data_IF_157714422553
#
_entry.id   IF_157714422553
#
_cell.length_a   1.000
_cell.length_b   1.000
_cell.length_c   1.000
_cell.angle_alpha   90.00
_cell.angle_beta   90.00
_cell.angle_gamma   90.00
#
_symmetry.space_group_name_H-M   'P 1'
#
loop_
_entity.id
_entity.type
_entity.pdbx_description
1 polymer ?
#
# COMPACT_ATOMS: atom_id res chain seq x y z
N UNK A 1 16.06 31.19 12.57
CA UNK A 1 15.56 31.85 10.67
C UNK A 1 14.67 30.63 10.31
N UNK A 2 13.96 30.88 10.23
CA UNK A 2 12.77 29.99 9.73
C UNK A 2 12.87 29.59 8.58
N UNK A 3 13.91 28.58 8.13
CA UNK A 3 14.11 28.41 6.59
C UNK A 3 13.33 27.69 5.65
N UNK A 4 12.10 28.15 5.40
CA UNK A 4 10.78 27.93 4.55
C UNK A 4 11.44 27.47 3.19
N UNK A 5 11.60 25.88 2.92
CA UNK A 5 12.34 25.70 1.28
C UNK A 5 10.93 25.90 0.32
N UNK A 6 11.56 26.18 -0.77
CA UNK A 6 10.87 26.94 -2.02
C UNK A 6 11.33 25.48 -3.18
N UNK A 7 10.29 24.95 -3.59
CA UNK A 7 10.74 24.06 -4.51
C UNK A 7 10.38 25.06 -6.01
N UNK A 8 11.19 24.52 -7.04
CA UNK A 8 10.78 25.13 -8.25
C UNK A 8 10.26 23.96 -9.52
N UNK A 9 10.73 22.58 -9.39
CA UNK A 9 10.31 22.06 -10.39
C UNK A 9 9.75 20.54 -9.43
N UNK A 10 8.57 20.19 -9.53
CA UNK A 10 8.09 18.77 -8.26
C UNK A 10 7.43 17.89 -9.42
N UNK A 11 8.45 16.65 -9.24
CA UNK A 11 7.62 15.67 -9.90
C UNK A 11 7.06 14.94 -8.27
N UNK A 12 5.36 14.71 -9.09
CA UNK A 12 4.35 13.58 -7.84
C UNK A 12 3.99 12.61 -8.53
N UNK A 13 4.51 11.63 -8.16
CA UNK A 13 4.42 10.09 -8.21
C UNK A 13 2.89 9.54 -7.67
N UNK A 14 2.10 8.85 -9.39
CA UNK A 14 0.50 8.43 -8.56
C UNK A 14 0.17 9.84 -8.38
N UNK A 15 0.03 10.63 -9.23
CA UNK A 15 -1.52 11.35 -8.82
C UNK A 15 -2.37 11.47 -10.06
N UNK A 16 -2.48 10.62 -10.56
CA UNK A 16 -4.07 10.15 -11.04
C UNK A 16 -4.87 9.20 -10.06
N UNK A 17 -4.28 9.03 -9.10
CA UNK A 17 -4.56 8.01 -7.96
C UNK A 17 -5.46 9.22 -6.48
N UNK A 18 -5.92 8.82 -5.73
CA UNK A 18 -7.17 9.63 -4.98
C UNK A 18 -5.94 10.40 -4.21
N UNK A 19 -5.38 9.85 -3.07
CA UNK A 19 -4.69 11.38 -2.30
C UNK A 19 -3.78 12.23 -3.00
N UNK A 20 -3.05 11.82 -3.68
CA UNK A 20 -1.70 12.12 -4.81
C UNK A 20 -2.46 13.20 -5.76
N UNK A 21 -3.69 13.16 -6.40
CA UNK A 21 -4.38 14.31 -6.74
C UNK A 21 -4.75 14.93 -6.39
N UNK A 22 -5.48 15.21 -5.04
CA UNK A 22 -5.96 16.42 -4.42
C UNK A 22 -3.98 17.67 -4.02
N UNK A 23 -2.94 16.59 -3.66
CA UNK A 23 -2.08 17.04 -3.66
C UNK A 23 -1.25 18.15 -4.45
N UNK A 24 -1.90 17.33 -6.02
CA UNK A 24 -1.07 17.58 -6.97
C UNK A 24 -1.99 19.34 -7.96
N UNK A 25 -3.50 19.45 -7.40
CA UNK A 25 -4.41 20.22 -7.81
C UNK A 25 -4.17 21.48 -6.61
N UNK A 26 -3.86 20.75 -5.18
CA UNK A 26 -3.66 22.39 -4.37
C UNK A 26 -2.64 22.99 -5.01
N UNK A 27 -1.61 22.03 -4.81
CA UNK A 27 -0.02 23.12 -5.42
C UNK A 27 -0.21 23.71 -6.89
N UNK A 28 -0.55 22.60 -7.73
CA UNK A 28 -1.02 23.65 -8.92
C UNK A 28 -1.87 24.67 -8.82
N UNK A 29 -2.80 25.13 -8.05
CA UNK A 29 -3.69 26.21 -7.61
C UNK A 29 -3.25 27.49 -7.03
N UNK A 30 -2.29 26.64 -5.95
CA UNK A 30 -1.93 27.61 -4.59
C UNK A 30 -0.23 28.59 -5.14
N UNK A 31 0.35 27.64 -6.26
CA UNK A 31 1.81 27.92 -6.10
C UNK A 31 1.93 27.72 -8.08
N UNK A 32 1.58 29.20 -8.40
CA UNK A 32 1.61 29.23 -9.92
C UNK A 32 3.20 29.06 -10.31
N UNK A 33 3.93 29.87 -9.63
CA UNK A 33 5.60 29.77 -10.14
C UNK A 33 6.16 28.31 -9.86
N UNK A 34 4.96 27.25 -9.55
CA UNK A 34 5.73 26.18 -8.88
C UNK A 34 5.52 25.05 -10.28
N UNK A 35 6.44 24.52 -11.11
CA UNK A 35 6.36 23.41 -12.28
C UNK A 35 5.62 22.27 -11.84
N UNK A 36 4.76 21.51 -11.64
CA UNK A 36 4.14 20.26 -11.05
C UNK A 36 4.54 19.47 -12.71
N UNK A 37 4.88 18.14 -12.33
CA UNK A 37 4.91 16.93 -13.20
C UNK A 37 4.46 15.96 -13.04
N UNK A 38 3.39 15.41 -13.14
CA UNK A 38 2.97 14.21 -12.65
C UNK A 38 3.03 13.21 -13.41
N UNK A 39 3.71 11.78 -12.82
CA UNK A 39 4.09 10.74 -12.85
C UNK A 39 3.20 9.46 -12.84
N UNK A 40 2.24 8.82 -13.54
CA UNK A 40 1.37 7.77 -13.24
C UNK A 40 1.28 6.98 -14.72
N UNK A 41 1.04 5.56 -13.95
CA UNK A 41 1.03 4.43 -15.07
C UNK A 41 -0.34 4.32 -15.07
N UNK A 42 -1.25 4.61 -15.17
CA UNK A 42 -2.72 4.80 -15.00
C UNK A 42 -3.33 3.36 -14.63
N UNK A 43 -2.88 3.27 -13.43
CA UNK A 43 -3.52 2.12 -13.04
C UNK A 43 -4.75 1.07 -12.36
N UNK A 44 -5.81 0.11 -12.14
CA UNK A 44 -7.01 0.10 -11.72
C UNK A 44 -7.59 1.12 -10.93
N UNK A 45 -6.32 1.66 -9.95
CA UNK A 45 -7.35 2.89 -8.97
C UNK A 45 -6.82 4.02 -8.91
N UNK A 46 -6.51 4.50 -10.67
CA UNK A 46 -5.97 6.07 -11.03
C UNK A 46 -6.93 6.39 -12.24
N UNK A 47 -7.38 7.62 -12.09
CA UNK A 47 -8.38 8.01 -13.40
C UNK A 47 -7.58 9.80 -13.40
N UNK A 48 -7.48 10.21 -14.60
CA UNK A 48 -7.01 11.24 -14.91
C UNK A 48 -8.32 12.10 -14.85
N UNK A 49 -9.37 12.21 -14.65
CA UNK A 49 -10.57 12.65 -13.94
C UNK A 49 -10.47 13.66 -13.09
N UNK A 50 -9.37 12.76 -11.77
CA UNK A 50 -9.19 13.76 -10.72
C UNK A 50 -8.06 14.82 -11.14
N UNK A 51 -7.59 14.99 -12.04
CA UNK A 51 -6.63 16.23 -12.35
C UNK A 51 -7.50 17.04 -13.45
N UNK A 52 -8.24 17.17 -13.36
CA UNK A 52 -9.23 17.78 -14.61
C UNK A 52 -9.25 19.29 -13.82
N UNK A 53 -9.22 19.48 -12.24
CA UNK A 53 -9.05 21.07 -12.39
C UNK A 53 -8.01 21.67 -12.67
N UNK A 54 -6.98 20.98 -12.42
CA UNK A 54 -5.35 21.71 -13.17
C UNK A 54 -5.15 21.46 -14.68
N UNK A 55 -6.05 20.93 -15.46
CA UNK A 55 -5.43 20.08 -16.70
C UNK A 55 -5.00 21.45 -18.02
N UNK A 56 -5.94 22.27 -17.59
CA UNK A 56 -5.56 23.43 -17.97
C UNK A 56 -4.33 24.22 -17.53
N UNK A 57 -3.94 24.63 -16.21
CA UNK A 57 -2.73 25.32 -15.89
C UNK A 57 -1.49 25.28 -16.72
N UNK A 58 -0.74 26.65 -16.80
CA UNK A 58 0.51 26.33 -17.62
C UNK A 58 1.67 25.65 -17.02
N UNK A 59 1.42 25.53 -15.42
CA UNK A 59 2.48 25.04 -14.51
C UNK A 59 2.28 23.63 -14.59
N UNK A 60 1.21 22.68 -15.40
CA UNK A 60 0.77 21.32 -14.57
C UNK A 60 1.22 20.48 -16.38
N UNK A 61 1.99 19.61 -15.81
CA UNK A 61 2.63 18.53 -17.18
C UNK A 61 1.88 17.10 -16.34
N UNK A 62 1.38 16.12 -17.68
CA UNK A 62 0.93 14.78 -17.27
C UNK A 62 1.87 13.55 -18.13
N UNK A 63 2.39 12.70 -17.34
CA UNK A 63 3.44 11.90 -18.17
C UNK A 63 2.68 10.59 -17.92
N UNK A 64 2.27 9.83 -18.88
CA UNK A 64 1.83 8.35 -18.31
C UNK A 64 3.22 7.10 -18.46
N UNK A 65 3.54 6.20 -17.40
CA UNK A 65 4.56 6.07 -17.48
C UNK A 65 4.78 4.75 -16.21
N UNK A 66 5.54 4.06 -16.06
CA UNK A 66 5.78 3.19 -14.69
C UNK A 66 7.22 3.91 -13.64
N UNK A 67 7.17 3.69 -12.80
CA UNK A 67 8.37 4.53 -11.61
C UNK A 67 9.30 3.01 -12.15
N UNK A 68 9.01 1.58 -12.10
CA UNK A 68 9.99 1.07 -12.81
C UNK A 68 11.10 1.02 -13.60
N UNK A 69 10.59 1.98 -14.70
CA UNK A 69 11.63 2.33 -15.86
C UNK A 69 12.48 3.27 -15.24
N UNK A 70 13.37 2.91 -15.22
CA UNK A 70 14.79 3.96 -14.62
C UNK A 70 15.24 4.99 -16.17
N UNK A 71 15.15 4.32 -16.84
CA UNK A 71 15.26 5.07 -18.60
C UNK A 71 14.22 5.95 -18.36
N UNK A 72 13.40 6.27 -18.43
CA UNK A 72 12.49 7.52 -18.33
C UNK A 72 12.38 8.22 -17.00
N UNK A 73 12.96 7.72 -15.89
CA UNK A 73 12.71 8.69 -14.32
C UNK A 73 13.66 8.91 -14.78
N UNK A 74 14.82 8.69 -15.31
CA UNK A 74 16.53 9.24 -15.64
C UNK A 74 16.02 10.46 -16.19
N UNK A 75 15.01 10.23 -17.56
CA UNK A 75 15.05 10.92 -18.43
C UNK A 75 14.31 12.67 -17.96
N UNK A 76 13.18 12.02 -17.18
CA UNK A 76 12.08 12.88 -16.61
C UNK A 76 12.77 13.98 -15.60
N UNK A 77 13.62 13.43 -14.50
CA UNK A 77 14.11 13.98 -13.62
C UNK A 77 15.30 15.51 -14.39
N UNK A 78 16.22 15.11 -15.49
CA UNK A 78 17.20 15.44 -16.28
C UNK A 78 16.22 17.07 -17.46
N UNK A 79 14.96 16.26 -17.97
CA UNK A 79 14.56 17.48 -18.41
C UNK A 79 13.69 17.88 -17.87
N UNK A 80 13.14 17.92 -16.78
CA UNK A 80 12.12 18.53 -16.42
C UNK A 80 12.97 19.72 -15.24
N UNK A 81 14.14 19.49 -15.34
CA UNK A 81 15.11 20.13 -14.08
C UNK A 81 14.48 19.65 -12.77
N UNK A 82 13.83 18.44 -12.28
CA UNK A 82 13.02 18.11 -11.15
C UNK A 82 14.51 18.24 -9.91
N UNK A 83 13.68 19.14 -8.95
CA UNK A 83 14.26 19.54 -7.89
C UNK A 83 13.39 18.78 -6.67
N UNK A 84 12.42 18.48 -6.67
CA UNK A 84 11.89 17.78 -6.14
C UNK A 84 10.87 16.41 -5.96
N UNK A 85 10.86 15.71 -5.38
CA UNK A 85 10.05 14.87 -5.91
C UNK A 85 9.20 14.41 -4.55
N UNK A 86 7.78 14.25 -4.62
CA UNK A 86 6.55 13.68 -4.26
C UNK A 86 6.64 12.60 -4.36
N UNK A 87 6.66 10.91 -3.85
CA UNK A 87 6.19 9.72 -4.47
C UNK A 87 5.49 9.06 -2.98
N UNK A 88 4.04 9.56 -4.19
CA UNK A 88 2.54 8.48 -3.59
C UNK A 88 2.81 7.15 -4.85
N UNK A 89 3.49 7.02 -5.66
CA UNK A 89 3.06 5.91 -6.15
C UNK A 89 3.14 4.57 -5.61
N UNK A 90 1.95 3.53 -5.66
CA UNK A 90 2.35 2.29 -4.70
C UNK A 90 1.15 1.39 -5.16
N UNK A 91 0.85 -0.05 -5.06
CA UNK A 91 0.10 -0.96 -4.41
C UNK A 91 -0.70 -0.80 -3.52
N UNK A 92 -1.60 -0.43 -2.85
CA UNK A 92 -2.55 -0.31 -1.57
C UNK A 92 -3.29 -1.54 -1.08
N UNK A 93 -3.97 -2.40 -1.98
CA UNK A 93 -5.40 -3.36 -1.27
C UNK A 93 -4.66 -4.59 -0.53
N UNK A 94 -5.10 -4.25 0.92
CA UNK A 94 -4.33 -5.00 1.69
C UNK A 94 -4.48 -6.65 1.23
N UNK A 95 -6.07 -6.81 0.95
CA UNK A 95 -6.65 -8.36 0.71
C UNK A 95 -6.16 -8.56 -0.60
N UNK A 96 -5.50 -7.81 -1.88
CA UNK A 96 -5.22 -7.98 -2.72
C UNK A 96 -3.18 -7.92 -2.36
N UNK A 97 -2.92 -7.88 -1.29
CA UNK A 97 -1.27 -8.67 -1.36
C UNK A 97 -1.02 -9.68 -0.93
N UNK A 98 -2.19 -10.26 -0.63
CA UNK A 98 -2.40 -11.88 -0.03
C UNK A 98 -2.34 -12.47 -1.49
N UNK A 99 -2.84 -12.24 -2.35
CA UNK A 99 -3.00 -12.87 -3.55
C UNK A 99 -1.79 -12.71 -4.59
N UNK A 100 -1.36 -11.74 -4.43
CA UNK A 100 -0.17 -10.79 -5.77
C UNK A 100 1.07 -10.33 -4.98
N UNK A 101 1.51 -10.75 -3.92
CA UNK A 101 2.53 -9.95 -3.09
C UNK A 101 3.78 -9.59 -4.17
N UNK A 102 4.06 -10.37 -4.99
CA UNK A 102 5.25 -9.87 -5.60
C UNK A 102 4.85 -8.48 -6.49
N UNK A 103 3.51 -8.25 -6.95
CA UNK A 103 3.70 -6.79 -7.58
C UNK A 103 3.43 -5.90 -6.95
N UNK A 104 3.25 -6.19 -5.78
CA UNK A 104 3.53 -4.87 -4.46
C UNK A 104 4.81 -4.76 -3.87
N UNK A 105 5.86 -5.32 -4.13
CA UNK A 105 7.47 -5.58 -4.09
C UNK A 105 7.78 -4.87 -5.63
N UNK A 106 7.75 -5.23 -6.89
CA UNK A 106 7.80 -4.90 -7.62
C UNK A 106 7.58 -2.90 -7.60
N UNK A 107 6.25 -2.77 -6.88
CA UNK A 107 5.82 -1.46 -7.58
C UNK A 107 6.76 -0.66 -5.99
N UNK A 108 6.22 -1.08 -5.04
CA UNK A 108 6.57 -0.56 -3.79
C UNK A 108 7.41 -0.62 -3.61
N UNK A 109 8.49 -1.88 -3.60
CA UNK A 109 10.00 -1.25 -3.03
C UNK A 109 11.12 -1.29 -4.59
N UNK A 110 10.59 -2.26 -5.90
CA UNK A 110 11.77 -1.92 -6.58
C UNK A 110 11.01 -0.41 -7.49
N UNK A 111 10.27 -0.16 -7.74
CA UNK A 111 10.15 1.22 -8.41
C UNK A 111 10.75 2.40 -7.29
N UNK A 112 10.52 2.29 -6.02
CA UNK A 112 11.31 2.95 -4.69
C UNK A 112 12.54 3.54 -4.96
N UNK A 113 13.24 2.25 -5.16
CA UNK A 113 14.86 1.92 -5.74
C UNK A 113 15.11 2.54 -7.02
N UNK A 114 14.37 2.21 -7.87
CA UNK A 114 14.68 3.54 -9.11
C UNK A 114 14.90 4.74 -8.93
N UNK A 115 13.72 5.01 -8.75
CA UNK A 115 13.69 6.64 -8.47
C UNK A 115 14.84 7.04 -7.54
N UNK A 116 15.33 6.29 -6.34
CA UNK A 116 16.63 6.63 -5.22
C UNK A 116 17.45 6.77 -6.27
N UNK A 117 18.36 5.46 -6.60
CA UNK A 117 19.18 5.28 -8.08
C UNK A 117 18.70 6.51 -8.61
N UNK A 118 18.05 6.93 -9.66
CA UNK A 118 18.07 7.92 -10.28
C UNK A 118 18.20 9.59 -9.38
N UNK A 119 17.84 9.53 -8.39
CA UNK A 119 18.22 10.69 -7.37
C UNK A 119 19.36 11.11 -6.68
N UNK A 120 20.10 9.61 -6.85
CA UNK A 120 21.64 9.55 -6.57
C UNK A 120 22.71 9.96 -7.64
N UNK A 121 22.07 9.55 -9.04
CA UNK A 121 22.93 9.89 -10.38
C UNK A 121 22.63 11.30 -10.64
N UNK A 122 21.44 11.76 -10.59
CA UNK A 122 21.23 13.24 -10.87
C UNK A 122 21.85 14.22 -9.85
N UNK A 123 21.85 13.80 -8.86
CA UNK A 123 22.46 14.56 -7.61
C UNK A 123 21.81 16.19 -7.14
N UNK A 124 20.68 16.63 -8.36
CA UNK A 124 20.09 17.60 -8.72
C UNK A 124 18.65 17.67 -7.22
N UNK A 125 18.33 16.26 -6.80
CA UNK A 125 17.44 16.67 -6.07
C UNK A 125 17.66 17.24 -4.46
N UNK A 126 16.65 18.15 -4.31
CA UNK A 126 16.94 19.15 -3.11
C UNK A 126 15.76 18.63 -1.63
N UNK A 127 14.90 17.87 -2.13
CA UNK A 127 13.53 17.24 -1.27
C UNK A 127 13.38 15.87 -1.97
N UNK A 128 12.77 14.90 -1.37
CA UNK A 128 12.50 13.83 -1.82
C UNK A 128 11.66 13.52 -0.23
N UNK A 129 10.08 13.54 -0.99
CA UNK A 129 9.88 12.84 0.41
C UNK A 129 8.90 11.64 -0.02
N UNK A 130 8.60 10.48 0.61
CA UNK A 130 8.47 9.20 0.53
C UNK A 130 7.21 9.26 1.40
N UNK A 131 5.99 9.13 0.65
CA UNK A 131 4.62 8.35 1.58
C UNK A 131 4.44 7.47 1.63
N UNK A 132 4.46 6.97 3.10
CA UNK A 132 4.18 5.35 4.01
C UNK A 132 2.61 5.71 4.66
N UNK A 133 2.56 4.32 5.29
CA UNK A 133 1.35 4.58 6.05
C UNK A 133 1.55 4.41 7.25
N UNK A 134 0.53 4.06 8.25
CA UNK A 134 1.15 3.99 9.66
C UNK A 134 0.88 2.66 10.44
N UNK A 135 0.48 1.32 9.03
CA UNK A 135 0.50 0.12 9.54
C UNK A 135 1.71 -0.40 9.17
N UNK A 136 2.71 0.15 8.77
CA UNK A 136 4.05 -0.42 8.85
C UNK A 136 4.57 -0.05 10.31
N UNK A 137 3.80 0.29 11.34
CA UNK A 137 3.93 0.04 13.14
C UNK A 137 3.32 -1.10 13.58
N UNK A 138 2.83 -1.63 12.75
CA UNK A 138 1.50 -3.25 12.64
C UNK A 138 0.79 -2.87 14.29
N UNK A 139 0.17 -3.45 14.50
CA UNK A 139 -1.20 -3.45 15.67
C UNK A 139 -0.75 -2.35 16.82
N UNK A 140 -1.40 -1.82 17.29
CA UNK A 140 -1.16 -1.34 18.54
C UNK A 140 -2.21 -1.87 19.73
N UNK A 141 -1.88 -2.05 21.11
CA UNK A 141 -3.13 -2.48 21.75
C UNK A 141 -3.92 -1.51 21.98
N UNK A 142 -5.01 -2.61 22.35
CA UNK A 142 -6.52 -1.80 22.44
C UNK A 142 -6.36 -0.72 23.23
N UNK A 143 -5.89 -0.83 25.01
CA UNK A 143 -5.51 0.34 26.01
C UNK A 143 -4.22 0.93 26.03
N UNK A 144 -3.44 1.00 24.47
CA UNK A 144 -2.50 1.99 24.35
C UNK A 144 -3.29 3.55 24.88
N UNK A 145 -2.40 4.09 25.39
CA UNK A 145 -2.43 5.51 26.13
C UNK A 145 -1.78 6.67 24.95
N UNK A 146 -0.37 5.91 24.73
CA UNK A 146 0.01 6.62 23.50
C UNK A 146 -0.13 6.17 22.04
N UNK A 147 -0.11 6.63 21.19
CA UNK A 147 0.39 6.21 19.47
C UNK A 147 1.83 6.18 19.25
N UNK A 148 1.95 5.06 18.45
CA UNK A 148 3.38 4.90 17.68
C UNK A 148 3.82 6.45 17.33
N UNK A 149 4.79 6.76 17.98
CA UNK A 149 5.75 7.92 17.27
C UNK A 149 6.58 7.52 16.16
N UNK A 150 7.31 8.79 15.56
CA UNK A 150 8.22 8.16 14.43
C UNK A 150 9.00 7.09 14.60
N UNK A 151 9.60 7.14 16.27
CA UNK A 151 10.92 6.46 16.52
C UNK A 151 10.61 4.96 16.58
N UNK A 152 8.58 4.78 16.94
CA UNK A 152 8.56 3.32 16.89
C UNK A 152 8.82 2.50 15.93
N UNK A 153 9.05 1.13 16.31
CA UNK A 153 9.60 -0.26 15.53
C UNK A 153 8.46 -0.40 14.60
N UNK A 154 9.07 -0.73 13.44
CA UNK A 154 8.28 -0.97 11.93
C UNK A 154 7.88 -2.60 12.45
N UNK A 155 6.62 -2.87 12.79
CA UNK A 155 6.22 -4.63 12.83
C UNK A 155 5.00 -4.28 11.80
N UNK A 156 5.26 -4.79 10.42
CA UNK A 156 4.38 -4.98 9.51
C UNK A 156 4.04 -5.92 9.56
N UNK A 157 2.37 -6.68 9.47
CA UNK A 157 1.54 -7.87 10.01
C UNK A 157 1.44 -8.21 8.32
N UNK A 158 1.35 -7.87 7.50
CA UNK A 158 0.61 -8.03 5.90
C UNK A 158 1.45 -7.72 5.01
N UNK A 159 1.59 -8.64 3.65
CA UNK A 159 2.34 -8.24 2.96
C UNK A 159 2.27 -6.68 2.08
N UNK A 160 0.90 -5.91 1.95
CA UNK A 160 1.25 -4.48 1.71
C UNK A 160 2.18 -3.80 2.50
N UNK A 161 1.77 -3.72 3.96
CA UNK A 161 2.93 -3.28 5.17
C UNK A 161 4.29 -3.45 4.88
N UNK A 162 4.17 -5.05 4.93
CA UNK A 162 5.72 -5.55 4.43
C UNK A 162 6.47 -4.56 3.42
N UNK A 163 6.02 -4.53 2.29
CA UNK A 163 6.72 -3.57 1.15
C UNK A 163 6.85 -2.31 1.36
N UNK A 164 5.91 -1.45 1.80
CA UNK A 164 6.24 -0.48 2.39
C UNK A 164 7.07 0.28 3.31
N UNK A 165 7.11 -0.85 4.45
CA UNK A 165 8.15 -0.84 5.08
C UNK A 165 10.01 -1.48 4.50
N UNK A 166 9.37 -1.81 3.84
CA UNK A 166 10.82 -2.43 3.30
C UNK A 166 11.42 -0.79 1.93
N UNK A 167 10.35 -0.24 1.44
CA UNK A 167 10.49 0.83 0.86
C UNK A 167 11.39 1.76 1.25
N UNK A 168 10.80 2.07 2.87
CA UNK A 168 11.22 3.00 3.70
C UNK A 168 12.41 2.93 4.13
N UNK A 169 12.82 1.10 4.47
CA UNK A 169 14.63 1.03 4.99
C UNK A 169 15.39 1.58 3.76
N UNK A 170 14.82 1.53 1.90
CA UNK A 170 16.06 2.34 1.54
C UNK A 170 15.92 3.18 1.21
N UNK A 171 14.59 4.26 1.68
CA UNK A 171 14.59 5.52 1.49
C UNK A 171 15.75 6.17 2.78
N UNK A 172 15.49 5.43 3.76
CA UNK A 172 16.75 5.32 4.81
C UNK A 172 17.81 5.55 4.61
N UNK A 173 18.40 4.36 4.16
CA UNK A 173 19.63 4.12 3.85
C UNK A 173 20.05 4.82 2.74
N UNK A 174 19.33 5.45 1.50
CA UNK A 174 19.94 6.07 0.81
C UNK A 174 20.07 7.88 1.32
N UNK A 175 19.26 7.90 2.42
CA UNK A 175 19.52 9.54 2.77
C UNK A 175 21.08 9.29 3.79
N UNK A 176 20.94 8.32 4.44
CA UNK A 176 22.26 7.92 5.39
C UNK A 176 23.57 7.84 4.55
N UNK A 177 23.79 6.92 3.34
CA UNK A 177 24.44 6.64 2.26
C UNK A 177 25.19 7.78 1.45
N UNK A 178 24.36 8.11 1.46
CA UNK A 178 24.02 8.80 -0.44
C UNK A 178 23.94 10.38 0.14
N UNK A 179 23.63 10.66 1.45
CA UNK A 179 22.89 12.37 1.66
C UNK A 179 21.78 12.58 0.97
N UNK A 180 20.96 11.64 0.32
CA UNK A 180 20.11 11.96 -0.63
C UNK A 180 18.73 12.86 0.54
N UNK A 181 18.40 13.74 0.29
CA UNK A 181 17.34 14.75 1.55
C UNK A 181 16.41 13.97 1.58
N UNK A 182 16.00 13.03 1.97
CA UNK A 182 14.66 12.61 2.17
C UNK A 182 13.81 12.87 3.67
N UNK A 183 12.51 12.99 3.08
CA UNK A 183 11.30 12.90 3.86
C UNK A 183 10.51 12.22 4.03
N UNK A 184 10.42 11.41 5.55
CA UNK A 184 9.00 10.20 5.23
C UNK A 184 7.96 10.29 5.66
N UNK A 185 6.75 10.28 5.20
CA UNK A 185 5.24 10.58 6.04
C UNK A 185 4.69 9.06 6.49
N UNK A 186 4.40 8.86 7.13
CA UNK A 186 3.05 7.87 7.72
C UNK A 186 1.66 8.65 8.55
N UNK A 187 1.11 8.23 7.30
CA UNK A 187 -0.91 8.78 7.82
C UNK A 187 -1.34 7.51 7.77
N UNK A 188 -2.49 8.01 8.18
CA UNK A 188 -3.65 7.18 8.75
C UNK A 188 -4.52 6.78 7.92
N UNK A 189 -5.80 6.06 7.68
CA UNK A 189 -6.65 6.35 6.52
C UNK A 189 -6.92 7.55 6.43
N UNK A 190 -7.31 7.45 4.80
CA UNK A 190 -7.71 8.93 4.24
C UNK A 190 -8.99 8.57 3.75
N UNK A 191 -9.79 9.69 3.73
CA UNK A 191 -11.19 9.16 3.07
C UNK A 191 -11.99 10.83 2.83
N UNK A 192 -12.07 10.55 1.28
CA UNK A 192 -12.87 11.63 0.39
C UNK A 192 -13.55 11.39 -1.03
N UNK A 193 -13.80 12.63 -1.55
CA UNK A 193 -13.58 12.35 -3.07
C UNK A 193 -12.69 11.94 -3.74
N UNK A 194 -12.87 11.05 -4.84
CA UNK A 194 -11.71 10.60 -5.98
C UNK A 194 -11.10 9.29 -5.05
N UNK A 195 -11.71 8.36 -3.59
CA UNK A 195 -10.85 7.38 -3.35
C UNK A 195 -11.39 6.51 -4.48
N UNK A 196 -11.01 5.55 -4.36
CA UNK A 196 -11.50 4.10 -5.03
C UNK A 196 -12.54 3.48 -4.79
N UNK A 197 -13.58 2.95 -5.35
CA UNK A 197 -14.77 2.34 -4.48
C UNK A 197 -14.64 1.22 -3.66
N UNK A 198 -13.34 0.37 -3.74
CA UNK A 198 -13.07 -0.85 -2.88
C UNK A 198 -13.12 -0.47 -1.27
N UNK A 199 -12.70 0.97 -0.96
CA UNK A 199 -12.13 1.54 -0.10
C UNK A 199 -13.70 1.51 0.75
N UNK A 200 -13.47 1.14 2.42
CA UNK A 200 -14.64 1.40 3.16
C UNK A 200 -15.73 2.41 3.17
N UNK A 201 -15.09 3.90 2.89
CA UNK A 201 -15.98 4.55 3.05
C UNK A 201 -16.89 4.71 1.67
N UNK A 202 -16.25 4.60 0.51
CA UNK A 202 -16.66 4.36 -0.67
C UNK A 202 -17.87 3.44 -1.26
N UNK A 203 -17.18 2.19 -0.91
CA UNK A 203 -17.67 1.23 -1.08
C UNK A 203 -19.57 1.15 -0.20
N UNK A 204 -19.45 1.66 1.40
CA UNK A 204 -20.35 2.08 1.85
C UNK A 204 -21.30 3.19 1.28
N UNK A 205 -21.08 4.24 0.55
CA UNK A 205 -21.90 5.00 0.19
C UNK A 205 -22.67 4.73 -1.04
N UNK A 206 -21.31 3.70 -1.93
CA UNK A 206 -22.19 3.15 -3.18
C UNK A 206 -23.13 2.25 -2.78
N UNK A 207 -23.16 1.37 -1.79
CA UNK A 207 -23.91 0.25 -1.46
C UNK A 207 -25.19 0.96 -0.95
N UNK A 208 -25.12 1.87 -0.30
CA UNK A 208 -25.98 2.58 0.58
C UNK A 208 -27.20 3.04 -0.44
N UNK A 209 -26.21 3.69 -1.95
CA UNK A 209 -27.20 4.64 -2.52
C UNK A 209 -28.15 3.93 -3.22
N UNK A 210 -27.79 2.51 -3.11
CA UNK A 210 -28.42 1.54 -3.59
C UNK A 210 -29.35 0.57 -3.11
N UNK A 211 -29.36 1.21 -1.69
CA UNK A 211 -29.89 0.03 -1.06
C UNK A 211 -29.48 -1.25 -0.95
N UNK A 212 -28.34 -1.64 -1.05
CA UNK A 212 -27.76 -3.08 -0.90
C UNK A 212 -26.88 -2.90 0.26
N UNK A 213 -26.11 -4.07 1.13
CA UNK A 213 -26.13 -4.65 2.21
C UNK A 213 -25.04 -3.84 2.27
N UNK A 214 -24.21 -3.59 3.39
CA UNK A 214 -22.96 -3.21 4.24
C UNK A 214 -22.17 -3.83 4.70
N UNK A 215 -21.06 -4.38 3.95
CA UNK A 215 -20.46 -5.78 4.46
C UNK A 215 -19.37 -5.11 5.56
N UNK A 216 -19.23 -5.68 6.66
CA UNK A 216 -18.86 -5.80 7.27
C UNK A 216 -17.21 -6.99 8.09
N UNK A 217 -16.14 -6.35 8.07
CA UNK A 217 -15.30 -7.62 8.31
C UNK A 217 -15.53 -7.95 9.33
N UNK A 218 -15.48 -9.43 10.21
CA UNK A 218 -15.36 -9.77 11.32
C UNK A 218 -16.45 -9.63 12.13
N UNK A 219 -16.84 -8.57 13.73
CA UNK A 219 -17.62 -7.79 14.17
C UNK A 219 -17.74 -6.68 13.94
N UNK A 220 -16.98 -5.72 13.07
CA UNK A 220 -16.49 -4.15 12.76
C UNK A 220 -16.48 -3.77 14.07
N UNK A 221 -15.17 -4.62 15.32
CA UNK A 221 -14.60 -3.57 15.92
C UNK A 221 -13.19 -3.34 15.96
N UNK A 222 -12.55 -3.65 14.90
CA UNK A 222 -11.50 -2.47 14.39
C UNK A 222 -11.62 -1.15 14.42
N UNK A 223 -10.71 -0.57 15.22
CA UNK A 223 -10.64 0.80 15.09
C UNK A 223 -9.03 1.43 14.45
N UNK A 224 -9.68 2.70 13.74
CA UNK A 224 -9.09 3.31 12.97
C UNK A 224 -9.46 4.87 13.26
N UNK A 225 -8.47 5.73 12.71
CA UNK A 225 -8.50 6.98 12.66
C UNK A 225 -8.48 7.48 10.90
N UNK A 226 -9.45 8.55 10.45
CA UNK A 226 -9.99 8.98 9.39
C UNK A 226 -9.54 10.24 9.31
N UNK A 227 -8.92 11.07 8.21
CA UNK A 227 -8.05 11.93 8.02
C UNK A 227 -9.00 12.11 6.51
N UNK A 228 -9.83 14.05 6.66
CA UNK A 228 -10.57 14.40 5.21
C UNK A 228 -8.87 14.86 4.60
N UNK A 229 -9.38 13.99 3.03
CA UNK A 229 -8.23 14.31 1.95
C UNK A 229 -7.61 15.45 1.87
N UNK A 230 -8.93 16.79 1.96
CA UNK A 230 -8.33 17.74 2.15
C UNK A 230 -7.38 18.56 3.01
N UNK A 231 -7.53 18.32 4.14
CA UNK A 231 -6.75 18.62 5.24
C UNK A 231 -5.28 17.41 4.95
N UNK A 232 -5.18 16.30 4.69
CA UNK A 232 -3.81 15.28 4.38
C UNK A 232 -3.04 16.37 3.60
N UNK A 233 -4.03 17.02 1.96
CA UNK A 233 -3.36 17.60 1.06
C UNK A 233 -2.64 18.54 1.46
N UNK A 234 -3.25 19.44 2.40
CA UNK A 234 -2.65 20.66 3.38
C UNK A 234 -1.20 19.77 4.48
N UNK A 235 -1.50 18.92 4.79
CA UNK A 235 -0.44 17.86 5.27
C UNK A 235 1.15 18.07 4.43
N UNK A 236 0.42 17.39 3.46
CA UNK A 236 1.72 17.43 2.66
C UNK A 236 2.42 18.77 1.70
N UNK A 237 1.24 19.81 1.86
CA UNK A 237 1.99 20.97 1.69
C UNK A 237 2.91 21.64 2.66
N UNK A 238 2.41 21.43 3.96
CA UNK A 238 3.06 22.26 5.23
C UNK A 238 4.47 21.51 5.41
N UNK A 239 4.34 19.93 5.01
CA UNK A 239 5.84 19.23 5.24
C UNK A 239 7.12 19.61 4.03
N UNK A 240 6.21 19.53 2.89
CA UNK A 240 6.78 20.08 1.68
C UNK A 240 7.62 21.44 1.89
N UNK A 241 7.24 22.08 2.84
CA UNK A 241 7.85 23.82 2.72
C UNK A 241 8.71 23.60 4.54
N UNK A 242 8.19 23.05 4.65
CA UNK A 242 8.78 23.12 6.89
C UNK A 242 9.13 21.95 7.17
N UNK A 243 8.96 20.56 6.34
CA UNK A 243 9.49 19.57 6.85
C UNK A 243 11.31 19.52 6.99
N UNK A 244 11.69 19.27 8.12
CA UNK A 244 13.03 19.37 8.33
C UNK A 244 13.73 17.53 7.27
N UNK A 245 14.47 17.83 6.29
CA UNK A 245 15.48 16.68 5.46
C UNK A 245 15.98 15.85 6.97
N UNK A 246 15.22 14.20 6.31
CA UNK A 246 16.77 13.07 7.47
C UNK A 246 14.95 12.88 8.30
N UNK A 247 14.01 13.52 8.47
CA UNK A 247 12.59 13.38 9.50
C UNK A 247 12.04 12.78 8.82
N UNK A 248 11.10 12.17 9.82
CA UNK A 248 9.56 11.28 9.60
C UNK A 248 8.57 11.95 10.12
N UNK A 249 7.24 11.98 9.44
CA UNK A 249 6.32 13.18 10.46
C UNK A 249 4.92 11.86 9.91
N UNK A 250 4.12 11.65 10.82
CA UNK A 250 3.16 11.03 11.05
C UNK A 250 1.98 11.99 10.93
N UNK A 251 0.84 11.59 10.00
CA UNK A 251 -0.15 12.53 9.64
C UNK A 251 -1.01 11.95 9.94
N UNK A 252 -1.73 12.45 11.22
CA UNK A 252 -2.53 11.49 12.38
C UNK A 252 -3.28 11.62 12.44
N UNK A 253 -4.83 11.24 13.31
CA UNK A 253 -5.56 12.26 14.19
C UNK A 253 -5.62 11.41 15.76
N UNK A 254 -6.14 11.60 16.67
CA UNK A 254 -6.44 10.97 18.01
C UNK A 254 -7.92 10.50 17.82
N UNK A 255 -8.43 11.26 16.98
CA UNK A 255 -10.04 10.79 16.55
C UNK A 255 -10.11 9.45 16.09
N UNK A 256 -10.99 8.23 16.91
CA UNK A 256 -10.87 7.29 16.67
C UNK A 256 -11.88 6.70 15.95
N UNK A 257 -12.52 5.71 15.31
CA UNK A 257 -13.58 5.16 15.38
C UNK A 257 -13.55 3.68 14.67
N UNK A 258 -14.84 3.05 15.28
CA UNK A 258 -14.90 1.99 14.53
C UNK A 258 -15.52 1.76 13.43
N UNK A 259 -15.16 0.42 12.61
CA UNK A 259 -15.69 0.27 11.41
C UNK A 259 -17.54 0.22 11.14
N UNK A 260 -17.95 -0.30 12.38
CA UNK A 260 -19.30 -0.64 12.63
C UNK A 260 -19.72 0.67 12.89
N UNK A 261 -19.26 2.10 13.49
CA UNK A 261 -19.84 2.90 13.63
C UNK A 261 -19.41 3.90 12.35
N UNK A 262 -18.78 3.62 11.63
CA UNK A 262 -18.50 4.33 10.05
C UNK A 262 -19.94 3.86 9.49
N UNK A 263 -20.14 2.51 9.22
CA UNK A 263 -21.21 1.72 8.40
C UNK A 263 -22.76 2.53 9.03
N UNK A 264 -22.99 2.96 10.59
CA UNK A 264 -24.02 3.71 11.26
C UNK A 264 -24.19 4.98 10.66
N UNK A 265 -23.09 5.56 10.79
CA UNK A 265 -22.89 6.90 10.02
C UNK A 265 -23.38 7.21 8.89
N UNK A 266 -23.10 6.09 7.92
CA UNK A 266 -23.03 6.18 6.52
C UNK A 266 -25.00 5.86 6.64
N UNK A 267 -25.37 4.62 6.98
CA UNK A 267 -26.60 4.49 7.23
C UNK A 267 -27.74 5.61 7.25
N UNK A 268 -27.06 6.36 8.63
CA UNK A 268 -27.94 7.64 9.17
C UNK A 268 -27.78 8.80 7.99
N UNK A 269 -27.06 9.26 7.45
CA UNK A 269 -27.08 9.79 5.70
C UNK A 269 -27.88 9.87 4.92
N UNK A 270 -27.97 8.35 4.53
CA UNK A 270 -29.19 7.48 3.71
C UNK A 270 -30.85 7.49 4.14
N UNK A 271 -30.88 7.44 5.37
CA UNK A 271 -31.99 7.64 6.45
C UNK A 271 -32.13 5.60 6.27
N UNK A 272 -31.20 4.83 6.34
CA UNK A 272 -31.21 3.26 6.26
C UNK A 272 -31.31 2.98 7.81
N UNK A 273 -32.05 1.97 8.10
CA UNK A 273 -31.74 1.30 9.26
C UNK A 273 -30.74 0.33 9.15
N UNK A 274 -29.62 0.71 10.21
CA UNK A 274 -27.98 -0.10 10.66
C UNK A 274 -28.98 -1.85 10.75
N UNK A 275 -29.36 -1.78 11.12
CA UNK A 275 -29.59 -3.34 12.09
C UNK A 275 -30.21 -3.95 10.78
N UNK A 276 -30.56 -3.34 9.31
CA UNK A 276 -31.27 -4.39 8.13
C UNK A 276 -30.41 -4.86 7.31
N UNK A 277 -29.40 -3.13 7.01
CA UNK A 277 -28.78 -2.78 6.34
C UNK A 277 -27.00 -3.84 6.17
N UNK A 278 -26.99 -3.60 7.55
CA UNK A 278 -25.22 -3.60 7.98
C UNK A 278 -25.20 -5.53 7.47
N UNK A 279 -24.21 -6.08 7.01
CA UNK A 279 -24.11 -7.30 7.11
C UNK A 279 -22.79 -7.90 7.68
N UNK A 280 -22.19 -9.02 8.79
CA UNK A 280 -21.33 -9.08 8.98
C UNK A 280 -20.61 -10.26 8.24
N UNK A 281 -19.24 -10.20 7.28
CA UNK A 281 -18.89 -11.33 6.51
C UNK A 281 -17.36 -11.80 7.53
N UNK A 282 -16.92 -12.76 6.72
CA UNK A 282 -15.50 -13.62 7.09
C UNK A 282 -14.47 -12.44 7.30
N UNK A 283 -13.87 -12.75 8.30
CA UNK A 283 -12.44 -11.81 8.72
C UNK A 283 -11.67 -11.75 7.91
N UNK A 284 -10.69 -10.92 7.76
CA UNK A 284 -9.78 -10.67 6.41
C UNK A 284 -8.70 -11.31 7.27
N UNK A 285 -7.52 -12.48 6.95
CA UNK A 285 -6.50 -12.50 7.48
C UNK A 285 -5.24 -11.40 8.09
N UNK A 286 -4.91 -11.09 9.78
CA UNK A 286 -4.01 -10.81 10.08
C UNK A 286 -4.90 -8.99 9.63
N UNK A 287 -5.93 -8.73 10.35
CA UNK A 287 -6.55 -7.74 10.20
C UNK A 287 -6.48 -6.70 11.60
N UNK A 288 -5.63 -6.40 11.65
CA UNK A 288 -4.96 -5.66 12.62
C UNK A 288 -6.21 -4.81 13.57
N UNK A 289 -6.39 -4.95 15.16
CA UNK A 289 -7.10 -4.57 16.03
C UNK A 289 -7.53 -2.64 15.57
N UNK A 290 -6.05 -2.26 16.05
CA UNK A 290 -6.28 -0.79 16.09
C UNK A 290 -4.98 -0.63 15.70
N UNK A 291 -5.13 0.78 14.84
CA UNK A 291 -4.31 1.68 14.44
C UNK A 291 -3.96 3.07 15.05
N UNK A 292 -2.63 3.31 16.30
CA UNK A 292 -3.07 4.04 17.20
C UNK A 292 -1.32 5.34 16.68
N UNK A 293 -1.68 6.52 16.07
CA UNK A 293 -0.79 7.32 15.50
C UNK A 293 -0.62 8.78 16.72
N UNK A 294 0.98 8.99 17.35
CA UNK A 294 1.30 10.05 17.63
C UNK A 294 1.55 10.72 16.35
N UNK A 295 0.81 12.44 16.31
CA UNK A 295 1.18 13.59 15.46
C UNK A 295 1.34 15.18 15.70
N UNK A 296 1.76 14.63 16.97
CA UNK A 296 2.27 15.77 17.83
C UNK A 296 3.72 16.78 16.63
N UNK A 297 4.83 15.92 16.62
CA UNK A 297 5.48 16.29 15.64
C UNK A 297 5.43 16.95 14.07
N UNK A 298 4.03 16.72 13.44
CA UNK A 298 3.51 17.54 12.77
C UNK A 298 2.93 18.74 12.67
N UNK A 299 2.00 18.62 14.11
CA UNK A 299 1.07 19.44 14.76
C UNK A 299 2.44 20.74 15.46
N UNK A 300 3.72 20.52 15.90
CA UNK A 300 5.06 21.46 16.24
C UNK A 300 4.88 22.25 14.73
N UNK A 301 4.77 21.69 13.42
CA UNK A 301 5.32 22.09 12.14
C UNK A 301 3.72 22.94 11.81
N UNK A 302 3.11 23.39 12.43
CA UNK A 302 1.91 24.09 12.24
C UNK A 302 0.57 23.51 11.42
N UNK A 303 0.53 22.36 11.63
CA UNK A 303 -0.36 21.39 10.56
C UNK A 303 -1.60 21.23 11.47
N UNK A 304 -2.69 20.90 11.50
CA UNK A 304 -3.70 20.53 11.82
C UNK A 304 -5.11 19.94 11.22
N UNK A 305 -5.51 19.32 11.42
CA UNK A 305 -6.86 18.87 11.00
C UNK A 305 -7.72 19.85 11.05
N UNK A 306 -8.78 20.01 10.47
CA UNK A 306 -9.52 20.71 10.49
C UNK A 306 -10.82 20.58 9.99
N UNK A 307 -11.22 19.67 9.66
CA UNK A 307 -12.06 19.28 8.94
C UNK A 307 -13.35 18.40 9.61
N UNK A 308 -14.26 18.13 10.38
CA UNK A 308 -15.30 17.53 11.45
C UNK A 308 -15.59 16.49 10.77
N UNK A 309 -15.85 15.33 11.37
CA UNK A 309 -15.86 14.06 10.13
C UNK A 309 -17.54 14.15 9.78
N UNK A 310 -18.48 14.73 10.27
CA UNK A 310 -19.40 14.61 10.23
C UNK A 310 -19.64 15.53 8.79
N UNK A 311 -18.74 16.38 8.90
CA UNK A 311 -18.79 17.49 7.11
C UNK A 311 -17.52 17.04 6.74
N UNK A 312 -17.13 15.77 6.40
CA UNK A 312 -15.78 15.02 5.41
C UNK A 312 -17.02 14.17 4.86
N UNK A 313 -17.89 13.76 5.96
CA UNK A 313 -18.37 12.38 5.26
C UNK A 313 -19.18 12.41 4.48
N UNK A 314 -20.39 14.15 5.00
CA UNK A 314 -21.13 14.68 4.30
C UNK A 314 -20.81 14.87 2.67
N UNK A 315 -19.20 15.93 2.65
CA UNK A 315 -18.64 16.40 1.58
C UNK A 315 -18.64 15.00 0.57
N UNK A 316 -18.15 13.85 1.06
CA UNK A 316 -17.49 12.39 0.22
C UNK A 316 -18.75 12.30 -0.14
N UNK A 317 -19.88 12.01 0.67
CA UNK A 317 -21.54 11.47 -0.07
C UNK A 317 -21.85 12.27 -1.27
N UNK A 318 -21.94 13.65 -1.09
CA UNK A 318 -22.40 14.32 -1.78
C UNK A 318 -21.60 14.29 -3.47
N UNK A 319 -19.98 14.39 -2.96
CA UNK A 319 -18.98 13.90 -4.22
C UNK A 319 -19.70 12.86 -4.85
N UNK A 320 -19.75 11.49 -4.58
CA UNK A 320 -20.20 10.12 -4.60
C UNK A 320 -21.75 10.06 -5.68
N UNK A 321 -22.40 10.97 -4.89
CA UNK A 321 -24.00 11.41 -5.63
C UNK A 321 -24.01 12.06 -6.74
N UNK A 322 -23.40 12.90 -6.94
CA UNK A 322 -22.54 14.28 -8.39
C UNK A 322 -22.04 13.11 -9.18
N UNK A 323 -21.30 12.07 -9.24
CA UNK A 323 -20.14 12.10 -10.10
C UNK A 323 -20.28 10.15 -9.75
N UNK A 324 -21.61 9.72 -10.35
CA UNK A 324 -21.81 7.82 -10.15
C UNK A 324 -20.51 7.09 -10.76
N UNK A 325 -20.66 7.70 -12.29
CA UNK A 325 -19.51 7.23 -13.49
C UNK A 325 -18.27 7.47 -13.32
N UNK A 326 -18.06 8.11 -12.26
CA UNK A 326 -16.57 8.37 -11.98
C UNK A 326 -15.21 7.69 -13.04
N UNK A 327 -15.79 5.96 -11.72
CA UNK A 327 -14.86 5.25 -11.91
C UNK A 327 -15.50 4.42 -13.57
N UNK A 328 -16.12 4.19 -13.46
CA UNK A 328 -16.73 2.82 -14.78
C UNK A 328 -17.49 2.23 -13.84
N UNK A 329 -17.70 0.94 -14.45
CA UNK A 329 -18.37 -0.36 -13.80
C UNK A 329 -16.96 -0.82 -12.64
N UNK A 330 -17.64 -0.65 -11.21
CA UNK A 330 -17.14 -1.02 -10.47
C UNK A 330 -17.58 -2.44 -9.31
N UNK A 331 -18.59 -2.98 -9.86
CA UNK A 331 -19.52 -3.74 -9.26
C UNK A 331 -18.26 -4.69 -8.53
N UNK A 332 -17.06 -4.98 -8.88
CA UNK A 332 -16.18 -5.93 -8.42
C UNK A 332 -15.77 -5.51 -7.13
N UNK A 333 -15.23 -4.25 -7.20
CA UNK A 333 -14.92 -3.30 -6.07
C UNK A 333 -16.01 -3.42 -4.82
N UNK A 334 -17.14 -3.19 -5.23
CA UNK A 334 -18.46 -3.44 -4.79
C UNK A 334 -18.24 -5.09 -3.26
N UNK A 335 -17.66 -6.04 -3.44
CA UNK A 335 -17.41 -7.27 -3.53
C UNK A 335 -17.36 -6.60 -1.51
N UNK A 336 -17.78 -8.02 -0.66
CA UNK A 336 -16.89 -7.90 0.37
C UNK A 336 -16.06 -7.83 0.54
N UNK A 337 -15.29 -8.86 -0.14
CA UNK A 337 -13.44 -9.88 -0.53
C UNK A 337 -13.69 -9.54 -2.24
N UNK A 338 -12.99 -8.22 -2.13
CA UNK A 338 -12.37 -8.08 -3.67
C UNK A 338 -11.48 -8.85 -4.15
N UNK A 339 -12.03 -9.49 -4.90
CA UNK A 339 -10.47 -10.70 -5.63
C UNK A 339 -10.17 -9.75 -6.71
N UNK A 340 -8.94 -9.64 -7.52
CA UNK A 340 -8.94 -8.95 -8.76
C UNK A 340 -8.65 -9.51 -9.51
N UNK A 341 -10.36 -9.87 -9.73
CA UNK A 341 -10.83 -10.40 -11.41
C UNK A 341 -10.01 -9.42 -12.17
N UNK A 342 -9.07 -9.58 -13.21
CA UNK A 342 -8.55 -8.43 -14.18
C UNK A 342 -10.14 -7.99 -15.07
N UNK A 343 -10.00 -6.60 -14.52
CA UNK A 343 -10.63 -6.04 -14.67
C UNK A 343 -11.13 -5.83 -16.80
N UNK A 344 -12.46 -6.82 -17.31
CA UNK A 344 -12.57 -6.66 -18.25
C UNK A 344 -12.67 -5.03 -19.25
N UNK A 345 -11.43 -4.75 -19.89
CA UNK A 345 -11.08 -3.49 -20.32
C UNK A 345 -10.14 -2.96 -20.54
N UNK A 346 -8.86 -3.38 -20.06
CA UNK A 346 -7.54 -2.84 -20.48
C UNK A 346 -6.80 -4.13 -20.81
N UNK A 347 -6.36 -3.88 -22.03
CA UNK A 347 -6.12 -5.10 -23.22
C UNK A 347 -4.20 -5.28 -22.65
N UNK A 348 -4.07 -6.18 -22.23
CA UNK A 348 -3.06 -6.97 -22.49
C UNK A 348 -2.82 -7.79 -23.44
N UNK A 349 -2.36 -7.83 -24.72
CA UNK A 349 -1.91 -8.77 -25.58
C UNK A 349 -0.52 -9.16 -25.25
N UNK A 350 -0.15 -10.23 -24.81
CA UNK A 350 0.57 -11.58 -24.75
C UNK A 350 0.50 -12.51 -25.57
N UNK A 351 1.35 -12.25 -26.78
CA UNK A 351 1.55 -13.06 -28.02
C UNK A 351 2.47 -14.70 -27.59
N UNK A 352 1.49 -15.72 -28.16
CA UNK A 352 2.17 -17.03 -27.98
C UNK A 352 1.18 -17.64 -28.49
N UNK A 353 1.92 -18.84 -29.28
CA UNK A 353 1.59 -19.13 -30.65
C UNK A 353 0.70 -20.00 -31.00
N UNK A 354 -0.05 -20.39 -31.93
CA UNK A 354 -1.37 -20.98 -32.65
C UNK A 354 -1.44 -22.48 -32.29
N UNK A 355 -1.95 -22.89 -32.05
CA UNK A 355 -2.35 -24.50 -32.09
C UNK A 355 -4.12 -24.55 -32.31
N UNK A 356 -4.16 -24.90 -33.52
CA UNK A 356 -5.86 -25.14 -34.19
C UNK A 356 -6.45 -26.30 -33.72
N UNK A 357 -7.73 -26.50 -33.61
CA UNK A 357 -8.54 -27.76 -33.64
C UNK A 357 -8.94 -28.75 -33.03
N UNK A 358 -9.88 -28.59 -31.93
CA UNK A 358 -10.69 -29.86 -32.86
C UNK A 358 -11.77 -30.12 -31.10
N UNK A 359 -12.62 -29.95 -31.20
CA UNK A 359 -14.66 -30.59 -30.70
C UNK A 359 -14.64 -31.58 -29.84
N UNK A 360 -14.88 -31.92 -28.63
CA UNK A 360 -15.35 -32.78 -27.59
C UNK A 360 -16.00 -32.31 -26.81
N UNK A 361 -16.59 -32.41 -25.68
CA UNK A 361 -17.81 -32.12 -24.55
C UNK A 361 -16.85 -33.50 -23.84
N UNK A 362 -16.94 -32.78 -22.91
CA UNK A 362 -17.06 -33.51 -20.94
C UNK A 362 -17.14 -32.85 -20.07
N UNK A 363 -18.30 -32.83 -19.12
CA UNK A 363 -17.91 -32.90 -17.44
C UNK A 363 -17.61 -31.79 -16.94
N UNK A 364 -18.63 -31.08 -16.11
CA UNK A 364 -18.54 -30.58 -14.46
C UNK A 364 -17.98 -31.21 -13.63
N UNK A 365 -17.23 -30.34 -12.72
CA UNK A 365 -16.61 -30.88 -11.31
C UNK A 365 -15.14 -30.65 -11.40
N UNK A 366 -14.35 -29.70 -10.59
CA UNK A 366 -14.72 -29.07 -9.43
C UNK A 366 -13.83 -28.18 -9.19
N UNK A 367 -14.00 -27.13 -8.17
CA UNK A 367 -13.02 -25.73 -7.85
C UNK A 367 -12.32 -26.36 -6.80
N UNK A 368 -10.87 -26.00 -7.22
CA UNK A 368 -9.49 -25.94 -6.35
C UNK A 368 -9.37 -24.24 -5.74
N UNK A 369 -10.41 -24.50 -4.76
CA UNK A 369 -9.93 -23.09 -3.70
C UNK A 369 -8.39 -23.05 -3.12
N UNK A 370 -7.92 -22.21 -3.53
CA UNK A 370 -6.65 -21.92 -2.96
C UNK A 370 -6.77 -21.55 -2.20
N UNK A 371 -6.87 -22.40 -0.81
CA UNK A 371 -7.12 -22.61 0.98
C UNK A 371 -5.77 -21.50 1.68
N UNK A 372 -5.79 -20.40 1.66
CA UNK A 372 -5.00 -19.42 2.58
C UNK A 372 -4.68 -20.49 4.15
N UNK A 373 -3.40 -21.25 4.50
CA UNK A 373 -3.36 -21.76 5.45
C UNK A 373 -3.71 -20.92 6.74
N UNK A 374 -4.39 -20.46 7.12
CA UNK A 374 -4.38 -19.51 8.79
C UNK A 374 -3.78 -20.83 9.54
N UNK A 375 -2.85 -21.14 10.71
CA UNK A 375 -2.45 -21.99 11.64
C UNK A 375 -4.15 -21.37 12.80
N UNK A 376 -4.61 -22.55 12.71
CA UNK A 376 -5.96 -22.36 14.09
C UNK A 376 -5.29 -23.28 15.23
N UNK A 377 -5.17 -22.25 16.49
CA UNK A 377 -4.45 -22.57 17.65
C UNK A 377 -5.39 -23.85 18.13
N UNK A 378 -4.64 -24.75 18.15
CA UNK A 378 -5.28 -26.64 18.86
C UNK A 378 -4.61 -26.68 20.34
N UNK A 379 -5.42 -26.64 21.52
CA UNK A 379 -5.07 -26.86 22.36
C UNK A 379 -5.49 -28.86 22.71
N UNK A 380 -4.70 -29.55 22.42
CA UNK A 380 -4.48 -30.94 23.59
C UNK A 380 -3.47 -31.37 23.66
N UNK A 381 -3.00 -32.26 24.62
CA UNK A 381 -1.79 -32.76 25.36
C UNK A 381 -1.83 -34.41 25.25
N UNK A 382 -0.80 -34.61 24.51
CA UNK A 382 -0.24 -35.12 24.02
C UNK A 382 1.44 -35.52 23.61
N UNK A 383 2.46 -35.66 24.52
CA UNK A 383 3.83 -35.15 24.12
C UNK A 383 4.75 -36.07 23.45
N UNK A 384 4.95 -35.90 21.98
CA UNK A 384 5.80 -36.17 21.17
C UNK A 384 6.11 -35.07 20.46
N UNK A 385 7.08 -34.59 20.74
CA UNK A 385 7.62 -33.00 19.57
C UNK A 385 7.77 -33.52 18.23
N UNK A 386 7.05 -33.16 17.13
CA UNK A 386 7.16 -33.01 16.45
C UNK A 386 8.97 -33.07 15.49
N UNK A 387 9.20 -34.36 15.20
CA UNK A 387 10.81 -34.09 14.61
C UNK A 387 11.02 -33.37 13.44
N UNK A 388 11.91 -32.65 14.04
CA UNK A 388 12.29 -30.89 13.65
C UNK A 388 13.41 -32.04 12.27
N UNK A 389 12.68 -31.35 11.16
CA UNK A 389 13.09 -31.66 9.42
C UNK A 389 13.11 -30.75 9.05
N UNK A 390 14.63 -29.99 8.61
CA UNK A 390 14.68 -28.54 8.07
C UNK A 390 14.61 -28.81 6.57
N UNK A 391 14.21 -28.08 5.70
CA UNK A 391 15.05 -27.60 3.94
C UNK A 391 16.13 -26.52 4.03
N UNK A 392 17.17 -26.55 3.92
CA UNK A 392 18.07 -25.69 3.84
C UNK A 392 18.09 -25.11 2.32
N UNK A 393 17.83 -23.66 2.10
CA UNK A 393 18.42 -22.81 0.80
C UNK A 393 19.98 -22.36 0.87
N UNK A 394 20.50 -22.10 0.30
CA UNK A 394 21.83 -21.66 0.13
C UNK A 394 23.59 -22.56 0.61
N UNK A 395 22.88 -23.68 0.56
CA UNK A 395 24.28 -24.70 0.40
C UNK A 395 25.54 -24.23 0.13
N UNK A 396 25.96 -23.55 -1.06
CA UNK A 396 27.18 -23.30 -1.39
C UNK A 396 27.75 -21.96 -0.41
N UNK A 397 26.68 -21.42 0.11
CA UNK A 397 27.31 -20.00 1.25
C UNK A 397 27.63 -20.74 2.45
N UNK A 398 28.25 -19.82 3.04
CA UNK A 398 28.79 -20.03 4.44
C UNK A 398 28.39 -20.39 5.44
N UNK A 399 27.03 -19.46 5.70
CA UNK A 399 25.89 -19.60 6.73
C UNK A 399 24.54 -21.39 6.42
N UNK A 400 24.81 -21.28 5.26
CA UNK A 400 23.47 -22.67 5.27
C UNK A 400 24.66 -23.98 5.06
N UNK A 401 25.87 -23.77 4.66
CA UNK A 401 27.18 -24.86 4.70
C UNK A 401 27.13 -25.53 6.48
N UNK A 402 27.14 -24.08 7.20
CA UNK A 402 27.50 -24.26 8.37
C UNK A 402 26.07 -24.80 9.31
N UNK A 403 25.19 -24.32 8.31
CA UNK A 403 23.60 -25.17 9.22
C UNK A 403 23.54 -26.65 8.94
N UNK A 404 24.04 -27.25 7.36
CA UNK A 404 24.14 -28.44 7.23
C UNK A 404 24.82 -29.08 8.33
N UNK A 405 26.08 -28.81 8.46
CA UNK A 405 27.15 -29.54 9.38
C UNK A 405 26.69 -29.37 11.10
N UNK A 406 25.94 -28.19 11.23
CA UNK A 406 25.30 -28.09 12.88
C UNK A 406 24.16 -29.26 12.96
N UNK A 407 23.70 -29.60 11.57
CA UNK A 407 22.41 -30.35 11.52
C UNK A 407 23.12 -31.60 11.96
N UNK A 408 23.93 -31.75 10.96
CA UNK A 408 24.77 -33.26 11.12
C UNK A 408 24.97 -33.81 12.21
N UNK A 409 25.84 -32.66 13.34
CA UNK A 409 26.10 -33.15 14.01
C UNK A 409 25.43 -33.23 15.14
N UNK A 410 24.25 -32.79 15.01
CA UNK A 410 22.94 -32.70 16.25
C UNK A 410 22.09 -34.13 16.15
N UNK A 411 22.31 -34.43 14.76
CA UNK A 411 21.41 -35.53 14.37
C UNK A 411 20.05 -35.02 13.96
N UNK A 412 19.71 -33.36 13.48
CA UNK A 412 18.68 -33.25 13.20
C UNK A 412 18.59 -33.69 11.65
N UNK A 413 17.30 -34.30 10.81
CA UNK A 413 17.36 -34.22 9.90
C UNK A 413 16.90 -33.13 8.68
N UNK A 414 17.11 -33.15 7.78
CA UNK A 414 17.63 -32.08 6.55
C UNK A 414 18.07 -32.58 5.74
N UNK A 415 17.31 -31.61 4.23
CA UNK A 415 17.71 -31.59 2.77
C UNK A 415 18.00 -30.31 2.40
N UNK A 416 18.85 -29.88 1.68
CA UNK A 416 19.32 -28.86 1.06
C UNK A 416 18.54 -28.63 -0.42
N UNK A 417 17.90 -27.61 -0.61
CA UNK A 417 16.93 -27.03 -1.84
C UNK A 417 17.60 -27.01 -2.80
N UNK A 418 17.58 -27.81 -4.00
CA UNK A 418 17.84 -27.65 -5.47
C UNK A 418 17.31 -26.24 -6.17
N UNK A 419 16.45 -25.59 -5.81
CA UNK A 419 15.73 -24.60 -6.58
C UNK A 419 16.81 -23.66 -6.26
N UNK A 420 16.56 -23.04 -7.65
CA UNK A 420 16.99 -21.41 -7.32
C UNK A 420 15.85 -20.53 -6.70
N UNK A 421 15.88 -19.71 -5.66
CA UNK A 421 14.78 -19.16 -4.92
C UNK A 421 13.83 -17.92 -6.12
N UNK A 422 14.12 -17.59 -7.45
CA UNK A 422 13.39 -17.20 -8.18
C UNK A 422 12.05 -18.25 -9.01
N UNK A 423 12.69 -19.97 -9.24
CA UNK A 423 11.60 -20.38 -9.79
C UNK A 423 10.58 -21.33 -8.61
N UNK A 424 9.60 -20.63 -8.66
CA UNK A 424 8.47 -21.06 -8.04
C UNK A 424 8.03 -22.79 -8.23
N UNK A 425 8.37 -23.07 -9.10
CA UNK A 425 7.98 -24.19 -9.42
C UNK A 425 8.76 -25.35 -8.68
N UNK A 426 10.16 -25.11 -9.14
CA UNK A 426 11.33 -26.12 -8.35
C UNK A 426 11.18 -25.49 -6.61
N UNK A 427 10.64 -24.59 -5.81
CA UNK A 427 10.46 -24.48 -4.58
C UNK A 427 9.44 -25.18 -3.93
N UNK A 428 8.15 -25.71 -4.83
CA UNK A 428 7.23 -26.19 -4.49
C UNK A 428 7.28 -27.53 -4.70
N UNK A 429 8.08 -27.91 -5.28
CA UNK A 429 8.64 -29.16 -5.67
C UNK A 429 9.58 -29.80 -4.01
N UNK A 430 10.72 -29.18 -3.98
CA UNK A 430 11.36 -29.34 -2.80
C UNK A 430 10.54 -29.52 -1.75
N UNK A 431 9.79 -28.55 -1.29
CA UNK A 431 8.87 -28.59 0.06
C UNK A 431 7.94 -30.24 -0.37
N UNK A 432 7.36 -30.52 -1.36
CA UNK A 432 6.46 -31.26 -1.50
C UNK A 432 7.20 -32.96 -0.84
N UNK A 433 8.66 -32.70 -2.02
CA UNK A 433 9.18 -34.08 -1.64
C UNK A 433 10.17 -34.32 -0.14
N UNK A 434 10.23 -33.19 -0.27
CA UNK A 434 10.85 -32.90 1.71
C UNK A 434 10.23 -32.83 2.95
N UNK A 435 9.15 -32.57 2.71
CA UNK A 435 8.24 -32.29 3.63
C UNK A 435 8.54 -31.81 4.90
N UNK A 436 9.73 -31.03 4.64
CA UNK A 436 9.79 -30.24 6.26
C UNK A 436 9.40 -29.41 7.04
N UNK A 437 9.55 -29.61 8.04
CA UNK A 437 8.65 -28.96 9.13
C UNK A 437 9.58 -27.06 9.45
N UNK A 438 10.64 -27.10 9.00
CA UNK A 438 10.82 -25.89 8.71
C UNK A 438 12.02 -25.64 7.70
N UNK A 439 11.91 -24.39 6.99
CA UNK A 439 12.86 -23.93 6.15
C UNK A 439 13.50 -22.93 6.21
N UNK A 440 14.68 -23.05 6.35
CA UNK A 440 15.90 -22.07 6.29
C UNK A 440 16.38 -21.34 5.20
N UNK A 441 16.20 -20.17 4.77
CA UNK A 441 16.82 -19.84 3.67
C UNK A 441 18.11 -18.51 4.19
N UNK A 442 19.12 -19.09 3.89
CA UNK A 442 20.77 -19.20 4.03
C UNK A 442 21.19 -18.43 2.70
N UNK A 443 20.34 -18.47 1.40
CA UNK A 443 20.53 -17.92 0.29
C UNK A 443 20.81 -16.67 0.25
N UNK A 444 22.25 -16.52 0.26
CA UNK A 444 22.47 -14.75 -0.33
C UNK A 444 24.08 -15.24 -1.54
N UNK A 445 23.63 -13.88 -1.85
CA UNK A 445 24.95 -13.85 -2.97
C UNK A 445 25.81 -12.99 -2.05
N UNK A 446 27.11 -13.56 -1.74
CA UNK A 446 28.39 -13.02 -1.56
C UNK A 446 29.18 -13.24 -2.45
N UNK A 447 29.65 -12.44 -3.09
CA UNK A 447 30.84 -12.40 -4.44
C UNK A 447 31.85 -12.27 -3.65
#
# INVERSE_FOLDING_TARGET
>A
MDTTYTPKNILITGAAGFIASHVANRLIRNYPDYNIVVLDKLDYCSNLKNLLPSRSSPNFKFIKGDIGSADLVNFILLTENIDTIMHFAAQTHVDNSFGNSFEFTKNNIYGTHVLLEACKVTGQIRRFIHVSTDEVYGETDEDAVVGNHEASQLLPTNPYSATKAGAEMLVMAYGRSYGLPVITTRGNNVYGPNQFPEKLIPKFILLAMTGKPLPIHGDGSNVRSYLYCEDVAEAFEVILHRGEVGHVYNIGTKKERRVIDVAKDICNLFSLDPETQIKFVDNRPFNDQRYFLDDQKLKNLGWSERTMWEEGLKKTMEWYIRNPDWWGDVSGALLPHPRMLMVPGIEGKFDGPDVSNSASSFVVNNPTQNRMVVPVPKHNPSTQKPSLKFLIYGRTGWIGGLLGKICEKQGIPFEYGKGRLENRSQLVADIQVVKPTHVFSAAGVNW
#
